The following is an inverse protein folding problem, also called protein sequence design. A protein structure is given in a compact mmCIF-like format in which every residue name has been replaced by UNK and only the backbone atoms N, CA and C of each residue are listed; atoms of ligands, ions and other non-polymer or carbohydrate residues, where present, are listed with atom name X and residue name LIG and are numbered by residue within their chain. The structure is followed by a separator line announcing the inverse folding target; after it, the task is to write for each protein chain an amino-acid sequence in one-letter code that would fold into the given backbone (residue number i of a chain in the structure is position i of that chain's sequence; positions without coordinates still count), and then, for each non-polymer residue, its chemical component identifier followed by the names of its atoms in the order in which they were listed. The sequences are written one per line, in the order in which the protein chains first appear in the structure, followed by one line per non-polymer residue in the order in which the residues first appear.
data_IF_450114487292
#
_entry.id   IF_450114487292
#
_cell.length_a   1.000
_cell.length_b   1.000
_cell.length_c   1.000
_cell.angle_alpha   90.00
_cell.angle_beta   90.00
_cell.angle_gamma   90.00
#
_symmetry.space_group_name_H-M   'P 1'
#
loop_
_entity.id
_entity.type
_entity.pdbx_description
1 polymer ?
#
# COMPACT_ATOMS: atom_id res chain seq x y z
N UNK A 1 -2.89 10.18 17.90
CA UNK A 1 -2.00 10.32 17.09
C UNK A 1 -0.92 11.25 17.18
N UNK A 2 -1.33 13.30 17.59
CA UNK A 2 -0.77 14.08 17.35
C UNK A 2 0.50 14.10 18.82
N UNK A 3 0.06 13.64 20.12
CA UNK A 3 1.24 13.92 21.03
C UNK A 3 2.44 12.56 20.80
N UNK A 4 1.82 11.52 20.57
CA UNK A 4 3.35 10.50 19.85
C UNK A 4 4.14 11.08 18.46
N UNK A 5 3.26 11.48 17.94
CA UNK A 5 3.59 12.09 16.16
C UNK A 5 4.65 13.22 16.86
N UNK A 6 4.25 14.42 17.73
CA UNK A 6 5.21 15.24 18.30
C UNK A 6 6.59 14.85 19.11
N UNK A 7 6.27 13.57 19.39
CA UNK A 7 7.70 12.73 19.94
C UNK A 7 8.63 12.37 18.81
N UNK A 8 7.93 11.88 17.67
CA UNK A 8 8.37 10.98 16.26
C UNK A 8 9.20 12.23 15.95
N UNK A 9 10.46 11.46 15.09
CA UNK A 9 11.33 12.74 14.22
C UNK A 9 10.35 13.10 12.34
N UNK A 10 9.38 13.09 12.89
CA UNK A 10 7.72 13.32 12.00
C UNK A 10 7.63 14.65 11.68
N UNK A 11 8.93 15.38 10.90
CA UNK A 11 8.24 17.33 10.67
C UNK A 11 7.14 17.80 9.87
N UNK A 12 6.26 16.90 9.07
CA UNK A 12 5.12 17.18 8.55
C UNK A 12 4.07 16.93 9.74
N UNK A 13 3.60 17.82 10.09
CA UNK A 13 2.21 18.07 11.06
C UNK A 13 1.15 17.86 10.15
N UNK A 14 0.63 17.88 8.80
CA UNK A 14 -0.63 17.35 8.60
C UNK A 14 -0.59 15.61 8.25
N UNK A 15 0.45 15.02 8.65
CA UNK A 15 0.07 13.23 8.70
C UNK A 15 0.02 13.25 10.38
N UNK A 16 0.00 14.46 11.44
CA UNK A 16 -0.57 13.70 12.28
C UNK A 16 -1.93 13.62 12.92
N UNK A 17 -2.74 12.68 12.56
CA UNK A 17 -4.00 11.85 12.06
C UNK A 17 -4.04 10.33 12.04
N UNK A 18 -4.94 9.91 12.57
CA UNK A 18 -4.93 8.44 12.36
C UNK A 18 -5.35 7.89 10.46
N UNK A 19 -5.83 8.64 9.89
CA UNK A 19 -5.75 8.17 8.60
C UNK A 19 -4.45 7.82 7.59
N UNK A 20 -3.23 8.91 8.30
CA UNK A 20 -2.07 8.43 7.84
C UNK A 20 -1.79 6.82 8.24
N UNK A 21 -1.58 6.54 9.24
CA UNK A 21 -1.81 5.13 9.61
C UNK A 21 -2.69 4.04 8.61
N UNK A 22 -3.87 4.42 8.77
CA UNK A 22 -4.52 3.72 7.66
C UNK A 22 -3.80 3.55 6.36
N UNK A 23 -3.29 4.11 5.69
CA UNK A 23 -2.46 4.59 4.66
C UNK A 23 -1.23 4.06 4.26
N UNK A 24 -0.68 3.98 5.32
CA UNK A 24 0.93 3.15 6.15
C UNK A 24 0.21 1.82 5.67
N UNK A 25 -0.23 1.15 6.54
CA UNK A 25 -1.00 -0.10 6.64
C UNK A 25 -1.49 -0.62 5.40
N UNK A 26 -2.24 0.27 4.58
CA UNK A 26 -2.69 -0.12 3.68
C UNK A 26 -1.69 -0.43 2.08
N UNK A 27 -0.97 0.61 2.12
CA UNK A 27 0.15 0.48 1.49
C UNK A 27 1.68 -1.19 1.75
N UNK A 28 1.31 -1.38 3.22
CA UNK A 28 2.21 -2.34 3.47
C UNK A 28 1.46 -3.35 2.98
N UNK A 29 0.20 -3.70 3.52
CA UNK A 29 -0.55 -4.89 2.78
C UNK A 29 -0.69 -5.06 1.08
N UNK A 30 -0.28 -3.86 0.59
CA UNK A 30 -0.69 -3.79 -0.94
C UNK A 30 0.66 -4.47 -1.59
N UNK A 31 2.24 -4.15 -0.89
CA UNK A 31 3.78 -4.79 -1.11
C UNK A 31 3.55 -5.83 -0.56
N UNK A 32 3.03 -6.91 -0.42
CA UNK A 32 2.83 -8.50 1.07
C UNK A 32 1.99 -9.02 0.26
N UNK A 33 1.48 -9.08 -1.29
CA UNK A 33 1.08 -9.76 -2.21
C UNK A 33 -0.52 -10.04 -2.23
N UNK A 34 -0.91 -9.12 -1.12
CA UNK A 34 -2.54 -8.65 -1.14
C UNK A 34 -2.83 -8.20 -2.67
N UNK A 35 -3.95 -9.16 -3.40
CA UNK A 35 -4.76 -8.57 -4.14
C UNK A 35 -5.14 -7.25 -3.94
N UNK A 36 -6.02 -6.17 -4.93
CA UNK A 36 -6.82 -4.89 -5.45
C UNK A 36 -7.93 -5.35 -4.35
N UNK A 37 -8.60 -6.31 -4.24
CA UNK A 37 -10.01 -7.05 -3.91
C UNK A 37 -9.70 -7.25 -2.60
N UNK A 38 -8.79 -7.82 -2.59
CA UNK A 38 -8.37 -8.18 -0.77
C UNK A 38 -8.12 -7.06 0.05
N UNK A 39 -7.19 -6.50 -0.98
CA UNK A 39 -7.01 -5.08 0.40
C UNK A 39 -8.22 -4.21 0.44
N UNK A 40 -9.23 -4.04 -1.01
CA UNK A 40 -10.35 -3.16 -0.64
C UNK A 40 -11.15 -3.74 0.44
N UNK A 41 -11.40 -4.97 0.46
CA UNK A 41 -12.31 -5.76 1.58
C UNK A 41 -11.91 -5.58 2.71
N UNK A 42 -10.38 -5.74 2.80
CA UNK A 42 -9.75 -5.32 4.36
C UNK A 42 -10.06 -3.72 5.10
N UNK A 43 -9.89 -3.15 3.92
CA UNK A 43 -10.72 -1.32 4.29
C UNK A 43 -11.35 -0.72 4.32
N UNK A 44 -12.76 -1.72 4.02
CA UNK A 44 -13.95 -1.84 3.69
C UNK A 44 -14.38 -0.77 3.04
N UNK A 45 -13.50 -0.50 1.63
CA UNK A 45 -13.74 0.25 0.58
C UNK A 45 -14.98 0.01 -0.07
N UNK A 46 -16.03 1.02 0.06
CA UNK A 46 -17.04 0.82 -1.29
C UNK A 46 -16.70 0.91 -2.65
N UNK A 47 -15.85 1.61 -3.07
CA UNK A 47 -15.58 1.59 -4.09
C UNK A 47 -13.92 1.15 -4.47
N UNK A 48 -13.61 0.51 -5.56
CA UNK A 48 -12.22 0.03 -5.93
C UNK A 48 -11.35 0.79 -6.40
N UNK A 49 -11.87 2.26 -6.82
CA UNK A 49 -11.43 3.66 -7.05
C UNK A 49 -10.36 4.36 -5.84
N UNK A 50 -11.02 4.29 -4.57
CA UNK A 50 -10.40 4.48 -3.13
C UNK A 50 -9.32 3.70 -2.57
N UNK A 51 -9.12 2.63 -3.45
CA UNK A 51 -7.65 1.66 -3.32
C UNK A 51 -6.53 1.56 -3.79
N UNK A 52 -7.18 1.62 -5.35
CA UNK A 52 -6.02 2.31 -6.39
C UNK A 52 -5.28 3.07 -6.03
N UNK A 53 -5.26 4.18 -5.29
CA UNK A 53 -4.02 4.94 -4.71
C UNK A 53 -2.68 4.24 -4.18
N UNK A 54 -3.42 2.94 -3.74
CA UNK A 54 -2.15 2.25 -2.78
C UNK A 54 -1.32 1.01 -3.92
N UNK A 55 -1.65 1.04 -4.91
CA UNK A 55 -1.12 -0.03 -5.99
C UNK A 55 -0.33 0.99 -7.25
N UNK A 56 -0.50 2.31 -7.56
CA UNK A 56 -0.03 3.44 -8.29
C UNK A 56 1.59 3.54 -7.97
N UNK A 57 2.07 3.22 -6.88
CA UNK A 57 3.47 3.72 -6.49
C UNK A 57 4.50 2.59 -6.07
N UNK A 58 4.26 1.08 -5.89
CA UNK A 58 4.75 -0.14 -5.30
C UNK A 58 5.83 -0.85 -6.49
N UNK A 59 7.12 0.14 -6.80
CA UNK A 59 8.01 -0.42 -7.30
C UNK A 59 8.22 -1.79 -7.26
N UNK A 60 7.74 -2.28 -6.01
CA UNK A 60 8.52 -3.66 -5.61
C UNK A 60 7.23 -4.32 -6.30
N UNK A 61 5.99 -4.07 -6.58
CA UNK A 61 4.90 -4.79 -7.65
C UNK A 61 5.46 -4.68 -9.00
N UNK A 62 5.40 -4.02 -8.95
CA UNK A 62 6.43 -3.91 -10.93
C UNK A 62 7.42 -4.60 -10.93
N UNK A 63 8.26 -4.77 -10.05
CA UNK A 63 9.53 -5.57 -10.37
C UNK A 63 8.85 -7.39 -10.45
N UNK A 64 8.32 -7.70 -8.88
CA UNK A 64 7.40 -8.97 -8.68
C UNK A 64 6.55 -9.19 -9.96
N UNK A 65 5.90 -8.55 -10.59
CA UNK A 65 5.19 -8.68 -12.21
C UNK A 65 6.18 -8.85 -12.91
N UNK A 66 7.15 -7.97 -13.24
CA UNK A 66 8.62 -8.50 -14.33
C UNK A 66 8.96 -9.88 -14.03
N UNK A 67 9.58 -10.47 -12.86
CA UNK A 67 9.99 -11.51 -12.24
C UNK A 67 9.15 -12.76 -12.08
N UNK A 68 7.51 -12.78 -12.34
CA UNK A 68 6.98 -13.97 -12.70
C UNK A 68 6.71 -13.92 -14.19
N UNK A 69 6.76 -12.55 -15.25
CA UNK A 69 6.84 -12.59 -16.35
C UNK A 69 7.91 -13.39 -17.33
N UNK A 70 9.38 -12.78 -16.36
CA UNK A 70 10.22 -13.57 -17.05
C UNK A 70 10.12 -15.13 -16.75
N UNK A 71 10.10 -15.75 -15.39
CA UNK A 71 9.86 -17.00 -15.16
C UNK A 71 9.16 -17.60 -15.94
N UNK A 72 7.94 -17.61 -16.53
CA UNK A 72 6.85 -17.85 -17.63
C UNK A 72 7.67 -17.76 -18.67
N UNK A 73 8.24 -17.14 -19.00
CA UNK A 73 9.11 -17.20 -20.42
C UNK A 73 10.23 -18.02 -20.70
N UNK A 74 10.86 -18.65 -19.29
CA UNK A 74 11.71 -19.24 -19.77
C UNK A 74 11.07 -21.20 -19.28
N UNK A 75 9.87 -21.06 -19.19
CA UNK A 75 9.46 -22.60 -19.55
C UNK A 75 8.76 -22.68 -20.85
N UNK A 76 8.86 -21.68 -21.64
CA UNK A 76 8.40 -21.88 -23.17
C UNK A 76 8.75 -22.16 -24.43
#
# INVERSE_FOLDING_TARGET
MKKYCSYSNIHDKSKYHFHALKHTTAVHLAESDMDIKELQWWLGHKSVTNTEIYFQFTTKQQEKMYSKLEAKSEMV
#
